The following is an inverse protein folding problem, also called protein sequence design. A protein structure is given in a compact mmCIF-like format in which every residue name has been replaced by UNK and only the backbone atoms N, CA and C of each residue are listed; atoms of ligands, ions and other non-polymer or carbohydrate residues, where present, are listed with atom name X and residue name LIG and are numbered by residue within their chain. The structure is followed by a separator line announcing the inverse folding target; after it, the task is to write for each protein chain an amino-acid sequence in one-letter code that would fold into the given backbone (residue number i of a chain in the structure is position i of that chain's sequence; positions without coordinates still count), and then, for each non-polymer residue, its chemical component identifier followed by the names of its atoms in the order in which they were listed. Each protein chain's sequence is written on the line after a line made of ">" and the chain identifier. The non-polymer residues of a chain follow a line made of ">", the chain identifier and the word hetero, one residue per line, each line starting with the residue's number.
data_IF_429231193654
#
_entry.id   IF_429231193654
#
_cell.length_a   1.000
_cell.length_b   1.000
_cell.length_c   1.000
_cell.angle_alpha   90.00
_cell.angle_beta   90.00
_cell.angle_gamma   90.00
#
_symmetry.space_group_name_H-M   'P 1'
#
loop_
_entity.id
_entity.type
_entity.pdbx_description
1 polymer ?
#
# COMPACT_ATOMS: atom_id res chain seq x y z
N UNK A 1 -2.14 -22.05 7.35
CA UNK A 1 -2.38 -20.29 7.44
C UNK A 1 -1.62 -19.82 6.26
N UNK A 2 -1.89 -19.38 5.98
CA UNK A 2 -1.35 -18.24 4.56
C UNK A 2 -0.80 -17.00 5.23
N UNK A 3 -0.58 -16.95 6.20
CA UNK A 3 -0.24 -15.86 7.03
C UNK A 3 1.45 -15.07 6.65
N UNK A 4 1.35 -13.91 6.37
CA UNK A 4 2.65 -13.24 5.84
C UNK A 4 2.79 -11.90 6.60
N UNK A 5 3.88 -11.49 6.28
CA UNK A 5 5.03 -10.38 7.02
C UNK A 5 4.00 -9.49 5.71
N UNK A 6 3.56 -8.09 6.29
CA UNK A 6 3.07 -7.16 5.22
C UNK A 6 4.09 -6.46 4.07
N UNK A 7 5.55 -6.94 4.59
CA UNK A 7 6.95 -6.71 3.58
C UNK A 7 6.67 -7.76 2.90
N UNK A 8 6.49 -9.14 2.73
CA UNK A 8 6.26 -9.83 2.51
C UNK A 8 5.36 -10.01 1.39
N UNK A 9 4.26 -9.35 1.15
CA UNK A 9 3.13 -9.69 0.30
C UNK A 9 4.06 -9.51 -1.32
N UNK A 10 3.56 -10.26 -2.01
CA UNK A 10 3.68 -10.00 -3.44
C UNK A 10 2.73 -9.98 -4.10
N UNK A 11 3.07 -9.23 -5.40
CA UNK A 11 1.21 -9.54 -6.56
C UNK A 11 0.40 -10.59 -6.58
N UNK A 12 1.63 -12.03 -6.91
CA UNK A 12 0.68 -13.08 -6.75
C UNK A 12 -0.09 -13.11 -5.82
N UNK A 13 0.42 -12.82 -4.51
CA UNK A 13 -0.18 -12.75 -2.99
C UNK A 13 -1.76 -11.72 -3.17
N UNK A 14 -1.38 -10.84 -3.78
CA UNK A 14 -2.69 -10.11 -3.90
C UNK A 14 -3.67 -10.42 -4.90
N UNK A 15 -3.06 -10.79 -6.09
CA UNK A 15 -4.27 -11.23 -7.09
C UNK A 15 -4.91 -12.61 -6.56
N UNK A 16 -4.44 -13.33 -5.49
CA UNK A 16 -4.87 -14.43 -4.77
C UNK A 16 -6.28 -13.92 -4.16
N UNK A 17 -5.89 -13.03 -3.04
CA UNK A 17 -6.37 -12.42 -2.54
C UNK A 17 -6.18 -11.08 -2.38
N UNK A 18 -7.25 -10.07 -2.53
CA UNK A 18 -7.38 -8.44 -3.08
C UNK A 18 -7.03 -7.82 -1.68
N UNK A 19 -7.53 -8.74 -0.90
CA UNK A 19 -7.89 -8.25 0.87
C UNK A 19 -7.18 -8.84 1.90
N UNK A 20 -6.22 -8.54 2.47
CA UNK A 20 -5.51 -8.93 3.58
C UNK A 20 -5.71 -7.96 5.11
N UNK A 21 -5.80 -8.77 5.94
CA UNK A 21 -6.05 -7.67 7.61
C UNK A 21 -5.15 -8.35 8.45
N UNK A 22 -4.99 -7.29 9.25
CA UNK A 22 -3.96 -7.54 10.65
C UNK A 22 -5.14 -8.35 11.81
N UNK A 23 -4.85 -9.64 11.64
CA UNK A 23 -5.73 -10.27 13.30
C UNK A 23 -5.55 -9.77 14.43
N UNK A 24 -4.57 -8.95 14.97
CA UNK A 24 -4.51 -8.55 16.11
C UNK A 24 -4.49 -9.44 17.24
N UNK A 25 -4.30 -10.78 16.99
CA UNK A 25 -4.83 -11.65 17.66
C UNK A 25 -3.43 -12.52 18.63
N UNK A 26 -3.09 -13.11 19.01
CA UNK A 26 -2.13 -14.15 19.69
C UNK A 26 -1.66 -15.37 18.81
N UNK A 27 -2.21 -15.73 17.82
CA UNK A 27 -1.58 -16.79 16.57
C UNK A 27 -0.96 -16.24 15.40
N UNK A 28 -0.21 -14.71 16.08
CA UNK A 28 0.18 -13.92 14.44
C UNK A 28 1.83 -14.00 15.54
N UNK A 29 2.91 -13.87 14.82
CA UNK A 29 4.07 -13.79 14.76
C UNK A 29 4.78 -12.62 15.38
N UNK A 30 3.94 -11.24 14.74
CA UNK A 30 3.75 -10.06 15.24
C UNK A 30 3.23 -9.19 14.61
N UNK A 31 3.07 -7.74 15.20
CA UNK A 31 2.10 -6.60 14.49
C UNK A 31 2.13 -6.27 13.37
N UNK A 32 3.05 -6.98 12.34
CA UNK A 32 3.33 -7.01 10.97
C UNK A 32 2.77 -8.07 10.36
N UNK A 33 2.23 -9.43 10.88
CA UNK A 33 1.51 -10.08 10.45
C UNK A 33 0.24 -9.72 9.26
N UNK A 34 0.15 -10.32 8.49
CA UNK A 34 -1.43 -9.77 7.84
C UNK A 34 -2.17 -11.33 7.82
N UNK A 35 -3.32 -11.82 7.52
CA UNK A 35 -3.78 -12.76 7.03
C UNK A 35 -5.05 -12.66 5.42
N UNK A 36 -5.01 -13.24 4.63
CA UNK A 36 -5.70 -12.97 3.32
C UNK A 36 -7.56 -12.97 3.96
N UNK A 37 -8.68 -12.17 3.32
CA UNK A 37 -9.59 -12.03 4.18
C UNK A 37 -10.44 -12.94 2.99
N UNK A 38 -10.65 -13.92 3.55
CA UNK A 38 -12.20 -15.16 3.20
C UNK A 38 -13.35 -14.72 3.04
N UNK A 39 -13.65 -13.97 3.74
CA UNK A 39 -14.84 -13.79 4.22
C UNK A 39 -15.38 -12.51 4.78
N UNK A 40 -16.91 -12.19 4.58
CA UNK A 40 -17.03 -10.59 4.53
C UNK A 40 -17.51 -9.87 5.96
N UNK A 41 -17.64 -10.94 7.34
CA UNK A 41 -18.16 -10.53 8.58
C UNK A 41 -17.18 -9.85 9.32
N UNK A 42 -15.98 -10.03 9.16
CA UNK A 42 -15.22 -9.54 9.78
C UNK A 42 -13.93 -8.17 9.35
N UNK A 43 -14.81 -7.78 8.48
CA UNK A 43 -13.63 -6.64 7.62
C UNK A 43 -13.63 -5.49 8.77
N UNK A 44 -14.87 -4.75 9.66
CA UNK A 44 -14.74 -3.67 10.18
C UNK A 44 -14.06 -3.28 11.70
N UNK A 45 -13.46 -4.68 12.10
CA UNK A 45 -12.77 -4.51 13.01
C UNK A 45 -11.54 -4.53 13.09
N UNK A 46 -10.77 -4.51 11.80
CA UNK A 46 -9.28 -5.01 11.57
C UNK A 46 -8.89 -3.88 10.88
N UNK A 47 -7.65 -3.52 11.02
CA UNK A 47 -7.07 -2.84 9.94
C UNK A 47 -6.67 -3.77 8.75
N UNK A 48 -6.91 -3.13 7.54
CA UNK A 48 -7.05 -3.90 6.05
C UNK A 48 -6.15 -3.30 4.60
N UNK A 49 -5.55 -4.07 4.05
CA UNK A 49 -5.03 -3.88 2.93
C UNK A 49 -5.54 -4.14 1.58
N UNK A 50 -5.72 -3.36 0.80
CA UNK A 50 -6.31 -3.46 -0.21
C UNK A 50 -5.49 -3.63 -1.87
N UNK A 51 -5.81 -4.12 -2.53
CA UNK A 51 -5.04 -4.43 -3.91
C UNK A 51 -5.52 -2.96 -4.81
N UNK A 52 -4.60 -2.43 -4.98
CA UNK A 52 -4.39 -1.18 -6.19
C UNK A 52 -3.62 -1.03 -7.28
N UNK A 53 -4.37 -0.52 -7.99
CA UNK A 53 -3.69 -0.17 -9.39
C UNK A 53 -3.26 1.06 -9.24
N UNK A 54 -2.26 1.43 -9.77
CA UNK A 54 -1.30 2.41 -9.73
C UNK A 54 -0.57 2.76 -11.60
N UNK A 55 -1.43 4.18 -11.94
CA UNK A 55 -1.22 4.28 -13.33
C UNK A 55 0.22 5.49 -13.12
N UNK A 56 1.09 5.17 -14.35
CA UNK A 56 2.11 6.62 -14.11
C UNK A 56 1.91 7.77 -15.18
N UNK A 57 2.42 8.33 -14.95
CA UNK A 57 2.05 9.48 -16.51
C UNK A 57 2.56 9.18 -17.80
N UNK A 58 3.46 8.27 -18.32
CA UNK A 58 3.26 7.80 -19.39
C UNK A 58 2.43 6.41 -20.10
N UNK A 59 1.34 5.89 -18.85
CA UNK A 59 0.45 5.21 -19.07
C UNK A 59 1.23 3.69 -18.31
N UNK A 60 2.43 3.22 -17.92
CA UNK A 60 2.63 2.65 -17.24
C UNK A 60 1.94 1.85 -15.71
N UNK A 61 1.74 1.24 -15.93
CA UNK A 61 0.60 0.24 -14.49
C UNK A 61 1.64 -0.55 -13.62
N UNK A 62 0.96 -0.12 -12.41
CA UNK A 62 1.42 -0.85 -11.61
C UNK A 62 0.56 -1.42 -10.90
N UNK A 63 1.10 -2.23 -9.65
CA UNK A 63 0.27 -2.80 -8.79
C UNK A 63 1.03 -2.94 -7.46
N UNK A 64 0.18 -2.98 -6.34
CA UNK A 64 0.59 -2.90 -5.14
C UNK A 64 -0.40 -3.03 -3.90
N UNK A 65 -0.21 -2.28 -2.96
CA UNK A 65 -1.54 -1.98 -1.97
C UNK A 65 -1.38 -0.81 -1.19
N UNK A 66 -2.61 -0.80 -0.95
CA UNK A 66 -2.81 0.51 0.51
C UNK A 66 -3.47 0.21 1.65
N UNK A 67 -3.24 0.84 2.66
CA UNK A 67 -4.43 0.48 4.21
C UNK A 67 -5.12 1.20 4.05
N UNK A 68 -6.64 0.69 3.93
CA UNK A 68 -7.94 1.02 3.88
C UNK A 68 -8.24 2.09 4.81
N UNK A 69 -8.81 3.31 4.65
CA UNK A 69 -9.34 3.98 5.59
C UNK A 69 -10.31 5.08 5.11
N UNK A 70 -11.41 5.35 5.70
CA UNK A 70 -12.11 6.21 5.79
C UNK A 70 -11.81 7.64 5.39
N UNK A 71 -10.42 7.72 5.77
CA UNK A 71 -9.76 9.26 5.41
C UNK A 71 -8.72 8.49 4.26
N UNK A 72 -9.19 9.24 3.08
CA UNK A 72 -7.72 9.35 1.91
C UNK A 72 -6.43 9.95 1.84
N UNK A 73 -6.28 10.62 3.16
CA UNK A 73 -5.13 11.22 3.19
C UNK A 73 -3.58 10.26 3.50
N UNK A 74 -2.59 10.60 3.26
CA UNK A 74 -1.47 10.12 2.67
C UNK A 74 -1.06 9.14 3.88
N UNK A 75 -0.67 9.85 4.95
CA UNK A 75 -0.61 8.93 6.51
C UNK A 75 -1.53 7.93 7.04
N UNK A 76 -2.60 7.77 6.36
CA UNK A 76 -3.49 6.55 6.43
C UNK A 76 -3.79 5.45 5.69
N UNK A 77 -3.53 5.96 3.98
CA UNK A 77 -3.88 4.85 3.30
C UNK A 77 -2.06 4.19 3.09
N UNK A 78 -1.00 5.32 3.12
CA UNK A 78 0.26 4.54 3.06
C UNK A 78 0.08 3.57 1.83
N UNK A 79 0.11 3.89 0.69
CA UNK A 79 0.33 3.24 -0.66
C UNK A 79 1.57 3.12 -1.25
N UNK A 80 2.05 1.54 -1.43
CA UNK A 80 2.94 0.22 -1.86
C UNK A 80 3.09 -0.01 -3.13
N UNK A 81 4.13 0.47 -3.80
CA UNK A 81 4.31 -0.25 -5.08
C UNK A 81 5.15 -1.38 -5.06
N UNK A 82 4.38 -2.80 -5.61
CA UNK A 82 5.41 -3.63 -5.66
C UNK A 82 5.98 -4.13 -6.93
N UNK A 83 6.79 -5.12 -6.78
CA UNK A 83 8.23 -5.26 -7.96
C UNK A 83 7.23 -7.07 -8.24
N UNK A 84 7.96 -7.79 -9.42
CA UNK A 84 7.74 -8.65 -9.53
C UNK A 84 9.14 -9.27 -9.12
N UNK A 85 9.52 -8.95 -8.46
CA UNK A 85 11.40 -9.42 -7.85
C UNK A 85 10.99 -9.39 -6.38
N UNK A 86 10.31 -8.77 -6.20
CA UNK A 86 10.16 -8.71 -4.70
C UNK A 86 10.74 -7.52 -3.93
N UNK A 87 11.00 -6.29 -5.25
CA UNK A 87 10.96 -4.77 -4.20
C UNK A 87 9.68 -3.76 -3.99
N UNK A 88 9.59 -3.13 -3.08
CA UNK A 88 8.81 -2.24 -2.85
C UNK A 88 9.00 -0.51 -2.55
N UNK A 89 8.04 -0.04 -2.92
CA UNK A 89 8.33 1.56 -3.23
C UNK A 89 7.19 1.68 -2.22
N UNK A 90 7.25 2.46 -0.88
CA UNK A 90 6.34 3.01 -0.20
C UNK A 90 6.05 4.35 -0.13
N UNK A 91 5.02 4.68 -0.10
CA UNK A 91 5.07 6.73 -0.45
C UNK A 91 4.89 7.26 0.94
N UNK A 92 4.95 6.48 1.61
CA UNK A 92 4.72 7.04 3.15
C UNK A 92 5.73 6.26 4.42
N UNK A 93 6.53 7.27 5.02
CA UNK A 93 7.68 7.21 5.23
C UNK A 93 7.60 7.79 7.08
N UNK A 94 6.51 7.77 7.51
CA UNK A 94 5.89 8.43 9.29
C UNK A 94 7.21 9.48 9.05
N UNK A 95 7.29 10.27 10.75
CA UNK A 95 8.24 11.32 10.73
C UNK A 95 9.69 11.33 10.00
N UNK A 96 10.24 10.08 9.40
CA UNK A 96 11.82 10.20 8.37
C UNK A 96 11.30 10.77 7.26
N UNK A 97 12.19 11.70 6.86
CA UNK A 97 12.56 12.39 5.57
C UNK A 97 13.03 11.42 4.47
N UNK A 98 12.58 11.04 3.55
CA UNK A 98 12.73 9.87 2.73
C UNK A 98 13.70 10.36 1.79
N UNK A 99 13.94 9.46 0.83
CA UNK A 99 15.09 9.68 -0.25
C UNK A 99 14.52 8.48 -0.81
N UNK A 100 15.23 8.80 -2.50
CA UNK A 100 14.54 7.78 -3.59
C UNK A 100 15.59 6.85 -3.32
N UNK A 101 15.65 5.58 -3.24
CA UNK A 101 16.39 4.51 -3.66
C UNK A 101 17.03 4.65 -4.88
N UNK A 102 18.67 3.80 -4.85
CA UNK A 102 18.91 4.20 -6.54
C UNK A 102 18.88 2.62 -7.09
N UNK A 103 17.64 2.36 -6.79
CA UNK A 103 17.54 0.88 -7.33
C UNK A 103 16.78 1.06 -8.87
N UNK A 104 17.34 0.49 -9.71
CA UNK A 104 16.18 0.71 -11.57
C UNK A 104 14.53 0.58 -11.44
N UNK A 105 13.97 -0.25 -9.86
CA UNK A 105 12.64 -0.16 -10.34
C UNK A 105 12.47 1.50 -9.12
N UNK A 106 12.37 1.87 -8.24
CA UNK A 106 12.47 2.97 -7.74
C UNK A 106 13.06 4.15 -8.53
N UNK A 107 13.99 4.02 -9.50
CA UNK A 107 14.09 4.93 -10.45
C UNK A 107 12.92 5.17 -11.77
N UNK A 108 12.73 3.83 -11.98
CA UNK A 108 11.27 4.10 -12.86
C UNK A 108 9.66 4.01 -12.20
N UNK A 109 10.10 4.11 -10.97
CA UNK A 109 8.35 4.91 -10.89
C UNK A 109 8.56 5.88 -10.48
N UNK A 110 9.83 6.34 -10.01
CA UNK A 110 10.02 8.11 -9.97
C UNK A 110 9.57 8.64 -11.22
N UNK A 111 10.49 7.95 -12.53
CA UNK A 111 9.86 8.99 -13.82
C UNK A 111 8.54 8.97 -14.48
N UNK A 112 7.03 8.28 -13.59
CA UNK A 112 6.24 7.94 -13.73
C UNK A 112 5.25 8.66 -12.85
N UNK A 113 5.93 9.74 -12.01
CA UNK A 113 5.41 11.00 -11.21
C UNK A 113 4.83 12.10 -11.90
N UNK A 114 3.46 12.59 -12.03
CA UNK A 114 2.84 11.76 -10.51
C UNK A 114 1.88 10.81 -11.04
N UNK A 115 1.76 9.80 -10.36
CA UNK A 115 0.94 8.18 -10.48
C UNK A 115 -0.36 8.56 -9.53
N UNK A 116 -1.39 8.22 -10.82
CA UNK A 116 -2.79 7.71 -9.95
C UNK A 116 -2.97 7.03 -9.53
N UNK A 117 -3.79 6.70 -8.56
CA UNK A 117 -4.19 5.08 -7.82
C UNK A 117 -5.82 5.12 -7.60
N UNK A 118 -5.68 3.70 -7.64
CA UNK A 118 -7.40 3.09 -7.41
C UNK A 118 -7.17 2.16 -6.81
N UNK A 119 -7.95 1.83 -5.60
CA UNK A 119 -8.18 0.77 -4.45
C UNK A 119 -9.26 0.11 -5.27
N UNK A 120 -8.60 -1.70 -5.29
CA UNK A 120 -10.22 -2.15 -5.68
C UNK A 120 -11.35 -1.90 -4.80
N UNK A 121 -13.36 -2.04 -4.84
CA UNK A 121 -14.32 -1.77 -4.13
C UNK A 121 -14.26 -3.50 -3.86
N UNK A 122 -14.26 -3.60 -2.66
CA UNK A 122 -14.40 -5.08 -2.03
C UNK A 122 -15.03 -4.93 -0.77
N UNK A 123 -15.80 -6.05 -0.64
CA UNK A 123 -16.74 -6.00 0.58
C UNK A 123 -17.30 -4.99 1.20
N UNK A 124 -18.16 -4.45 -0.14
CA UNK A 124 -18.78 -2.95 0.66
C UNK A 124 -18.07 -1.96 0.52
N UNK A 125 -16.52 -2.11 1.04
CA UNK A 125 -15.76 -0.63 0.88
C UNK A 125 -15.36 -0.21 -0.39
N UNK A 126 -15.81 1.37 -0.12
CA UNK A 126 -15.37 2.11 -1.34
C UNK A 126 -14.44 2.19 -1.82
N UNK A 127 -13.85 2.06 -3.13
CA UNK A 127 -12.48 2.49 -3.72
C UNK A 127 -11.81 3.59 -3.44
N UNK A 128 -10.91 3.39 -2.66
CA UNK A 128 -10.11 4.68 -2.62
C UNK A 128 -9.18 5.27 -3.91
N UNK A 129 -9.09 6.67 -4.07
CA UNK A 129 -8.57 6.98 -5.43
C UNK A 129 -7.85 8.36 -4.95
N UNK A 130 -6.26 8.27 -5.53
CA UNK A 130 -5.90 9.51 -5.25
C UNK A 130 -4.87 9.94 -6.36
N UNK A 131 -3.92 11.16 -6.11
CA UNK A 131 -2.48 11.24 -6.93
C UNK A 131 -1.28 11.08 -5.88
N UNK A 132 0.00 10.68 -6.50
CA UNK A 132 1.35 10.79 -5.65
C UNK A 132 1.94 11.29 -6.40
N UNK A 133 2.67 12.17 -6.15
CA UNK A 133 3.31 13.51 -6.09
C UNK A 133 4.88 12.96 -5.67
N UNK A 134 5.28 12.55 -4.92
CA UNK A 134 6.39 11.60 -4.76
C UNK A 134 6.18 11.30 -3.50
N UNK A 135 7.58 10.66 -2.69
CA UNK A 135 7.66 10.48 -1.35
C UNK A 135 6.79 10.90 0.00
N UNK A 136 6.27 10.83 0.48
CA UNK A 136 5.52 11.40 2.33
C UNK A 136 6.25 11.43 2.68
N UNK A 137 6.29 12.48 3.69
CA UNK A 137 6.70 12.35 5.38
C UNK A 137 5.84 12.97 6.23
N UNK A 138 6.01 12.83 7.53
CA UNK A 138 5.42 14.08 8.66
C UNK A 138 6.67 15.06 9.06
N UNK A 139 6.62 16.04 9.13
CA UNK A 139 7.14 17.19 9.86
C UNK A 139 6.74 18.42 10.34
N UNK A 140 6.94 18.93 11.35
CA UNK A 140 6.17 19.32 12.54
C UNK A 140 4.68 19.69 12.18
N UNK A 141 3.81 18.19 12.21
CA UNK A 141 2.66 18.26 12.20
C UNK A 141 2.09 18.40 10.76
N UNK A 142 2.51 18.46 9.49
CA UNK A 142 2.19 19.01 8.20
C UNK A 142 2.99 17.79 6.99
N UNK A 143 2.31 17.06 6.62
CA UNK A 143 2.88 16.17 5.28
C UNK A 143 3.47 16.88 4.62
N UNK A 144 4.45 16.63 3.95
CA UNK A 144 5.23 16.79 3.33
C UNK A 144 5.64 15.95 1.91
N UNK A 145 6.38 16.51 1.17
CA UNK A 145 6.64 15.49 -0.53
C UNK A 145 7.82 15.54 -0.56
N UNK A 146 8.36 14.82 -0.87
CA UNK A 146 10.14 14.66 -2.13
C UNK A 146 9.44 13.87 -3.30
N UNK A 147 10.17 14.88 -4.14
CA UNK A 147 9.92 14.37 -5.70
C UNK A 147 11.44 13.40 -6.41
#
# INVERSE_FOLDING_TARGET
>A
MSDKQVYELTIDDLDSYSVWFFPMDETVEDESTVRPLAEQETCSDFQIIVLTDFLGESGAVYRGYLYWDSNAAIEYVKPVILSDKGDAVSFWSGIVTPTWESSEFACSIRTELPISYASESVFGLPSICGKLEGLYYLSDDQVCCVK
#
